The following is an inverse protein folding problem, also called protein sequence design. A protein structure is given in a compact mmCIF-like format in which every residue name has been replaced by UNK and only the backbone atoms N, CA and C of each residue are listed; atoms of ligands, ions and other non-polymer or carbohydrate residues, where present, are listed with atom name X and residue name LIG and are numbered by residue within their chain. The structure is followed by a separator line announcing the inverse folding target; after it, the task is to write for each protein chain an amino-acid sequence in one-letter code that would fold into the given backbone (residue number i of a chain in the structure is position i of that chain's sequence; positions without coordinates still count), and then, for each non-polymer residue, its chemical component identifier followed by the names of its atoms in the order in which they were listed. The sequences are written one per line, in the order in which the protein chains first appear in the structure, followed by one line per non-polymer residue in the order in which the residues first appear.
data_IF_318425017024
#
_entry.id   IF_318425017024
#
_cell.length_a   1.000
_cell.length_b   1.000
_cell.length_c   1.000
_cell.angle_alpha   90.00
_cell.angle_beta   90.00
_cell.angle_gamma   90.00
#
_symmetry.space_group_name_H-M   'P 1'
#
loop_
_entity.id
_entity.type
_entity.pdbx_description
1 polymer ?
#
# COMPACT_ATOMS: atom_id res chain seq x y z
N UNK A 1 -22.45 -10.87 20.15
CA UNK A 1 -21.56 -10.66 19.15
C UNK A 1 -21.78 -9.09 19.11
N UNK A 2 -19.87 -8.48 19.36
CA UNK A 2 -20.01 -7.13 17.91
C UNK A 2 -20.04 -6.68 17.00
N UNK A 3 -20.73 -5.91 17.10
CA UNK A 3 -20.92 -4.99 15.49
C UNK A 3 -19.91 -4.06 14.89
N UNK A 4 -18.62 -4.54 16.22
CA UNK A 4 -17.97 -3.44 15.43
C UNK A 4 -16.17 -4.31 16.27
N UNK A 5 -14.90 -4.17 15.33
CA UNK A 5 -13.64 -3.90 16.78
C UNK A 5 -14.00 -2.45 17.88
N UNK A 6 -13.84 -3.24 18.81
CA UNK A 6 -13.80 -2.91 20.17
C UNK A 6 -12.82 -1.83 20.36
N UNK A 7 -12.14 -1.83 19.61
CA UNK A 7 -10.51 -1.18 19.82
C UNK A 7 -10.20 -0.73 18.17
N UNK A 8 -9.53 0.38 18.24
CA UNK A 8 -8.45 0.57 16.82
C UNK A 8 -7.11 -0.59 16.82
N UNK A 9 -6.88 -0.91 15.74
CA UNK A 9 -6.28 -1.57 15.40
C UNK A 9 -4.68 -1.66 15.60
N UNK A 10 -4.21 -0.15 15.76
CA UNK A 10 -2.84 0.46 16.68
C UNK A 10 -3.01 1.04 17.84
N UNK A 11 -2.38 1.17 19.04
CA UNK A 11 -2.44 2.09 19.80
C UNK A 11 -2.02 3.49 19.45
N UNK A 12 -1.53 3.65 18.73
CA UNK A 12 -1.48 5.19 18.16
C UNK A 12 -2.79 5.83 17.06
N UNK A 13 -3.64 4.42 16.54
CA UNK A 13 -4.25 4.98 15.17
C UNK A 13 -5.95 5.90 16.21
N UNK A 14 -6.71 6.35 15.77
CA UNK A 14 -8.05 7.30 15.95
C UNK A 14 -8.51 6.60 14.95
N UNK A 15 -8.68 6.22 13.67
CA UNK A 15 -9.82 5.95 12.83
C UNK A 15 -9.39 4.99 12.12
N UNK A 16 -10.62 4.12 11.98
CA UNK A 16 -10.89 2.82 11.02
C UNK A 16 -11.75 3.22 10.14
N UNK A 17 -11.62 2.95 8.91
CA UNK A 17 -13.13 2.52 8.80
C UNK A 17 -13.94 0.80 8.71
N UNK A 18 -14.86 1.46 8.97
CA UNK A 18 -15.95 0.33 9.25
C UNK A 18 -17.17 -0.05 8.50
N UNK A 19 -17.58 -1.21 7.93
CA UNK A 19 -19.22 -1.44 7.83
C UNK A 19 -19.80 -0.64 8.75
N UNK A 20 -20.63 0.14 8.23
CA UNK A 20 -21.89 0.69 9.36
C UNK A 20 -21.66 0.70 11.17
N UNK A 21 -21.09 2.04 11.63
CA UNK A 21 -20.96 1.65 12.51
C UNK A 21 -22.59 2.38 14.05
N UNK A 22 -22.59 0.73 14.80
CA UNK A 22 -24.12 1.03 15.24
C UNK A 22 -24.04 1.71 16.25
N UNK A 23 -25.37 1.93 16.65
CA UNK A 23 -25.44 2.65 18.24
C UNK A 23 -24.57 2.29 19.04
N UNK A 24 -23.12 3.01 20.03
CA UNK A 24 -22.79 2.96 21.43
C UNK A 24 -23.99 1.87 22.23
N UNK A 25 -23.65 0.75 22.95
CA UNK A 25 -24.85 -0.24 23.21
C UNK A 25 -25.88 -0.42 22.91
N UNK A 26 -26.18 -0.41 21.35
CA UNK A 26 -27.15 -0.85 19.91
C UNK A 26 -27.04 -2.47 19.92
N UNK A 27 -27.75 -2.86 19.62
CA UNK A 27 -27.80 -4.30 19.08
C UNK A 27 -26.96 -4.29 17.98
N UNK A 28 -25.89 -5.83 17.90
CA UNK A 28 -25.37 -5.61 16.72
C UNK A 28 -26.08 -5.92 15.22
N UNK A 29 -27.10 -6.72 15.24
CA UNK A 29 -28.23 -6.77 13.83
C UNK A 29 -28.42 -5.13 13.57
N UNK A 30 -28.18 -4.20 13.66
CA UNK A 30 -28.72 -2.67 13.73
C UNK A 30 -27.74 -1.68 12.65
N UNK A 31 -26.59 -2.35 12.21
CA UNK A 31 -25.79 -1.65 11.28
C UNK A 31 -24.71 -2.80 10.22
N UNK A 32 -25.87 -3.45 10.08
CA UNK A 32 -25.48 -4.59 9.14
C UNK A 32 -25.03 -4.52 7.53
N UNK A 33 -24.00 -5.03 7.08
CA UNK A 33 -23.90 -4.81 5.62
C UNK A 33 -24.91 -5.31 4.45
N UNK A 34 -26.32 -4.48 4.36
CA UNK A 34 -27.33 -4.77 3.83
C UNK A 34 -27.26 -3.99 2.33
N UNK A 35 -28.45 -5.24 1.00
CA UNK A 35 -28.59 -4.43 -0.21
C UNK A 35 -27.32 -4.48 -0.77
N UNK A 36 -26.41 -4.79 -0.54
CA UNK A 36 -25.78 -5.35 -2.17
C UNK A 36 -23.86 -5.37 -1.44
N UNK A 37 -23.24 -5.08 -2.67
CA UNK A 37 -22.25 -4.74 -1.93
C UNK A 37 -21.31 -3.37 -1.63
N UNK A 38 -20.67 -3.18 -0.48
CA UNK A 38 -20.68 -2.19 0.28
C UNK A 38 -18.68 -2.59 -0.17
N UNK A 39 -18.30 -1.14 -0.85
CA UNK A 39 -16.75 -1.40 -1.46
C UNK A 39 -16.04 0.07 -0.76
N UNK A 40 -14.74 -0.33 0.01
CA UNK A 40 -14.12 1.01 0.28
C UNK A 40 -13.11 1.08 -0.87
N UNK A 41 -12.98 1.97 -2.06
CA UNK A 41 -11.83 2.16 -2.50
C UNK A 41 -11.16 3.00 -2.40
N UNK A 42 -9.54 3.08 -2.53
CA UNK A 42 -8.72 4.17 -2.57
C UNK A 42 -8.12 4.84 -3.58
N UNK A 43 -7.74 5.78 -3.03
CA UNK A 43 -7.05 6.90 -4.28
C UNK A 43 -5.71 5.78 -5.08
N UNK A 44 -5.69 6.81 -6.27
CA UNK A 44 -4.88 6.52 -7.28
C UNK A 44 -3.04 6.59 -6.32
N UNK A 45 -2.34 5.64 -6.23
CA UNK A 45 -0.90 5.65 -5.98
C UNK A 45 0.02 5.23 -7.40
N UNK A 46 0.97 5.76 -7.61
CA UNK A 46 2.08 5.77 -8.60
C UNK A 46 3.67 5.17 -8.03
N UNK A 47 3.63 4.21 -8.36
CA UNK A 47 4.73 3.11 -7.76
C UNK A 47 5.59 3.12 -9.19
N UNK A 48 5.35 3.73 -10.65
CA UNK A 48 5.89 3.47 -11.35
C UNK A 48 7.66 3.71 -11.50
N UNK A 49 7.53 4.04 -10.70
CA UNK A 49 9.40 4.79 -10.00
C UNK A 49 9.77 4.02 -9.63
N UNK A 50 9.03 2.93 -8.40
CA UNK A 50 9.14 1.93 -7.28
C UNK A 50 9.83 0.66 -7.79
N UNK A 51 11.08 0.68 -7.17
CA UNK A 51 11.68 -0.89 -7.41
C UNK A 51 11.06 -2.04 -6.63
N UNK A 52 10.80 -1.84 -5.56
CA UNK A 52 9.51 -2.53 -4.78
C UNK A 52 8.81 -1.72 -3.79
N UNK A 53 7.40 -2.65 -4.07
CA UNK A 53 6.76 -1.76 -3.25
C UNK A 53 6.11 -3.22 -1.89
N UNK A 54 5.94 -2.76 -0.71
CA UNK A 54 5.01 -3.33 -0.02
C UNK A 54 3.75 -2.98 0.53
N UNK A 55 2.36 -3.48 0.34
CA UNK A 55 1.21 -2.93 1.23
C UNK A 55 0.77 -3.17 2.37
N UNK A 56 0.91 -2.89 3.20
CA UNK A 56 0.47 -3.47 4.87
C UNK A 56 -0.90 -2.86 5.05
N UNK A 57 -1.71 -3.35 5.52
CA UNK A 57 -3.27 -3.11 6.64
C UNK A 57 -3.82 -4.46 7.57
N UNK A 58 -4.47 -3.55 8.11
CA UNK A 58 -4.82 -4.02 9.67
C UNK A 58 -6.46 -4.27 8.87
N UNK A 59 -6.74 -5.55 9.12
CA UNK A 59 -8.57 -5.83 8.85
C UNK A 59 -8.93 -6.78 10.12
N UNK A 60 -10.08 -6.25 10.62
CA UNK A 60 -11.21 -7.31 10.95
C UNK A 60 -12.23 -7.54 10.45
N UNK A 61 -12.59 -8.91 10.42
CA UNK A 61 -13.60 -9.51 9.72
C UNK A 61 -14.80 -9.98 10.41
N UNK A 62 -16.13 -10.09 10.58
CA UNK A 62 -16.90 -10.96 11.00
C UNK A 62 -18.11 -11.02 10.32
N UNK A 63 -18.86 -12.24 10.52
CA UNK A 63 -19.81 -13.20 9.62
C UNK A 63 -20.29 -14.08 10.42
N UNK A 64 -21.82 -13.46 10.99
CA UNK A 64 -22.17 -15.27 11.66
C UNK A 64 -22.18 -16.38 11.18
N UNK A 65 -22.16 -16.52 9.55
CA UNK A 65 -22.28 -17.61 9.17
C UNK A 65 -21.14 -18.46 8.94
N UNK A 66 -19.39 -17.46 9.58
CA UNK A 66 -18.22 -17.62 9.15
C UNK A 66 -17.85 -18.76 10.48
N UNK A 67 -16.89 -19.72 10.03
CA UNK A 67 -16.28 -20.12 11.29
C UNK A 67 -15.12 -18.99 11.93
N UNK A 68 -15.49 -18.80 13.45
CA UNK A 68 -16.25 -19.60 14.38
C UNK A 68 -17.79 -19.77 14.64
N UNK A 69 -18.27 -18.52 14.43
CA UNK A 69 -19.74 -17.95 14.75
C UNK A 69 -20.46 -19.37 14.11
N UNK A 70 -20.22 -19.37 12.61
CA UNK A 70 -21.43 -20.64 12.47
C UNK A 70 -20.27 -21.48 11.49
N UNK A 71 -21.60 -22.33 11.04
CA UNK A 71 -20.93 -23.76 10.68
C UNK A 71 -21.38 -23.89 9.17
N UNK A 72 -21.92 -23.31 8.15
CA UNK A 72 -22.10 -23.16 6.88
C UNK A 72 -21.24 -22.37 5.80
N UNK A 73 -19.92 -23.13 5.76
CA UNK A 73 -18.75 -22.30 4.73
C UNK A 73 -19.54 -22.02 3.02
N UNK A 74 -20.53 -22.57 2.97
CA UNK A 74 -21.74 -22.24 1.54
C UNK A 74 -22.04 -20.91 1.58
N UNK A 75 -22.53 -20.14 2.81
CA UNK A 75 -23.30 -19.21 2.68
C UNK A 75 -22.02 -18.00 3.28
N UNK A 76 -20.77 -18.29 3.66
CA UNK A 76 -20.17 -17.28 3.76
C UNK A 76 -20.30 -16.15 2.93
N UNK A 77 -20.31 -15.04 3.88
CA UNK A 77 -20.02 -13.69 3.13
C UNK A 77 -18.61 -13.18 3.12
N UNK A 78 -18.12 -13.24 2.15
CA UNK A 78 -16.89 -13.40 1.80
C UNK A 78 -16.15 -11.74 1.94
N UNK A 79 -14.99 -11.13 2.79
CA UNK A 79 -14.38 -10.07 2.75
C UNK A 79 -13.17 -10.11 1.31
N UNK A 80 -13.15 -9.80 0.11
CA UNK A 80 -12.75 -9.46 -1.09
C UNK A 80 -11.61 -8.47 -1.10
N UNK A 81 -10.78 -8.51 -0.80
CA UNK A 81 -9.27 -7.45 -0.91
C UNK A 81 -9.16 -7.84 -2.30
N UNK A 82 -8.56 -6.64 -2.88
CA UNK A 82 -8.42 -6.78 -4.65
C UNK A 82 -7.16 -5.37 -4.52
N UNK A 83 -6.62 -5.38 -5.46
CA UNK A 83 -5.65 -4.47 -6.39
C UNK A 83 -5.43 -4.19 -7.97
N UNK A 84 -5.24 -3.34 -8.48
CA UNK A 84 -5.50 -3.04 -9.60
C UNK A 84 -4.53 -2.34 -10.02
N UNK A 85 -3.43 -2.62 -11.05
CA UNK A 85 -2.38 -1.95 -12.01
C UNK A 85 -3.01 -1.15 -13.35
N UNK A 86 -4.06 -1.12 -12.96
CA UNK A 86 -4.88 0.05 -13.91
C UNK A 86 -5.67 0.64 -14.49
N UNK A 87 -5.42 1.66 -13.12
CA UNK A 87 -6.71 2.31 -13.05
C UNK A 87 -8.16 1.71 -12.19
N UNK A 88 -8.27 0.61 -12.51
CA UNK A 88 -9.29 -0.63 -11.71
C UNK A 88 -10.14 -0.77 -12.95
N UNK A 89 -9.30 -0.75 -14.53
CA UNK A 89 -9.86 -1.86 -15.25
C UNK A 89 -9.80 -3.21 -15.42
N UNK A 90 -9.29 -3.78 -14.41
CA UNK A 90 -8.72 -4.87 -14.12
C UNK A 90 -8.37 -5.36 -12.60
N UNK A 91 -8.67 -6.49 -11.88
CA UNK A 91 -8.64 -6.51 -10.64
C UNK A 91 -8.10 -7.66 -10.33
N UNK A 92 -6.74 -7.55 -9.41
CA UNK A 92 -6.25 -9.26 -8.97
C UNK A 92 -6.28 -9.25 -7.16
N UNK A 93 -6.96 -10.32 -7.50
CA UNK A 93 -7.46 -11.28 -6.06
C UNK A 93 -6.18 -10.94 -4.87
N UNK A 94 -6.24 -10.37 -3.74
CA UNK A 94 -5.19 -10.37 -2.91
C UNK A 94 -5.31 -11.45 -1.90
N UNK A 95 -6.54 -11.27 -1.23
CA UNK A 95 -6.97 -11.93 -0.14
C UNK A 95 -8.69 -12.30 -0.22
N UNK A 96 -9.28 -13.29 0.23
CA UNK A 96 -10.53 -13.76 0.42
C UNK A 96 -10.71 -14.01 1.65
N UNK A 97 -11.33 -13.43 2.38
CA UNK A 97 -11.70 -13.79 3.91
C UNK A 97 -13.30 -14.51 3.89
N UNK A 98 -12.96 -15.50 4.96
CA UNK A 98 -14.47 -16.21 5.09
C UNK A 98 -14.10 -16.71 6.77
N UNK A 99 -13.54 -16.59 7.37
CA UNK A 99 -13.21 -16.82 8.97
C UNK A 99 -12.55 -15.73 9.71
N UNK A 100 -12.50 -16.03 11.03
CA UNK A 100 -11.63 -15.08 11.92
C UNK A 100 -11.39 -15.72 13.16
N UNK A 101 -10.50 -14.99 14.09
CA UNK A 101 -10.05 -16.24 15.07
C UNK A 101 -10.76 -15.67 16.13
N UNK A 102 -10.29 -16.43 17.21
CA UNK A 102 -11.21 -16.74 18.41
C UNK A 102 -10.47 -16.37 19.69
N UNK A 103 -10.52 -15.21 20.15
CA UNK A 103 -11.82 -14.14 20.11
C UNK A 103 -11.18 -13.57 18.75
N UNK A 104 -12.08 -12.85 18.36
CA UNK A 104 -12.18 -11.92 17.03
C UNK A 104 -11.47 -10.52 17.29
N UNK A 105 -10.63 -10.45 16.51
CA UNK A 105 -9.22 -9.82 16.55
C UNK A 105 -8.85 -9.04 14.80
N UNK A 106 -8.46 -8.27 15.35
CA UNK A 106 -7.40 -7.27 14.25
C UNK A 106 -6.50 -8.48 13.69
N UNK A 107 -6.56 -8.68 12.23
CA UNK A 107 -5.41 -9.15 11.99
C UNK A 107 -4.78 -8.50 10.96
N UNK A 108 -3.36 -8.33 10.93
CA UNK A 108 -2.11 -7.93 9.82
C UNK A 108 -2.05 -8.48 8.90
N UNK A 109 -1.77 -7.82 7.50
CA UNK A 109 -1.67 -8.49 6.46
C UNK A 109 -0.26 -7.39 5.47
N UNK A 110 0.44 -8.12 5.34
CA UNK A 110 1.71 -7.58 5.15
C UNK A 110 2.18 -8.20 3.16
N UNK A 111 2.59 -7.87 2.32
CA UNK A 111 2.46 -8.58 1.25
C UNK A 111 3.20 -7.43 0.46
N UNK A 112 4.21 -7.75 -0.55
CA UNK A 112 4.78 -7.26 -2.23
C UNK A 112 3.90 -7.35 -2.94
N UNK A 113 4.00 -6.23 -3.44
CA UNK A 113 3.44 -5.98 -5.04
C UNK A 113 3.61 -6.92 -6.10
N UNK A 114 4.90 -7.20 -6.11
CA UNK A 114 5.78 -7.85 -7.17
C UNK A 114 5.01 -9.07 -6.95
N UNK A 115 4.63 -9.50 -5.95
CA UNK A 115 4.08 -11.03 -5.86
C UNK A 115 2.51 -11.78 -6.91
N UNK A 116 2.25 -10.44 -6.74
CA UNK A 116 0.75 -10.34 -7.63
C UNK A 116 1.06 -9.74 -9.17
N UNK A 117 1.67 -9.12 -9.41
CA UNK A 117 1.95 -7.78 -10.51
C UNK A 117 3.20 -8.42 -10.88
N UNK A 118 3.82 -8.21 -11.82
CA UNK A 118 4.75 -8.50 -13.06
C UNK A 118 6.20 -7.01 -12.64
N UNK A 119 4.60 -5.93 -13.09
CA UNK A 119 5.11 -4.44 -12.63
C UNK A 119 4.69 -3.77 -11.97
N UNK A 120 5.15 -2.61 -11.41
CA UNK A 120 4.52 -1.46 -10.68
C UNK A 120 3.96 -0.10 -11.54
N UNK A 121 2.93 0.48 -11.37
CA UNK A 121 2.59 1.41 -12.25
C UNK A 121 1.77 3.11 -11.55
N UNK A 122 1.76 3.58 -12.21
CA UNK A 122 1.51 4.96 -12.11
C UNK A 122 -0.30 5.14 -11.83
N UNK A 123 -0.44 3.95 -11.95
CA UNK A 123 -2.56 4.03 -11.62
C UNK A 123 -2.87 2.93 -10.61
N UNK A 124 -1.92 2.38 -9.78
CA UNK A 124 -2.05 1.18 -9.01
C UNK A 124 -3.60 1.94 -8.11
N UNK A 125 -4.35 0.82 -7.73
CA UNK A 125 -5.35 1.10 -6.54
C UNK A 125 -5.70 0.05 -5.77
N UNK A 126 -6.39 0.18 -5.07
CA UNK A 126 -6.98 -0.98 -3.55
C UNK A 126 -7.96 -0.89 -3.40
N UNK A 127 -9.16 -1.76 -3.76
CA UNK A 127 -10.26 -2.08 -3.01
C UNK A 127 -10.69 -3.47 -1.86
N UNK A 128 -11.56 -2.94 -0.92
CA UNK A 128 -12.16 -3.74 0.00
C UNK A 128 -13.76 -3.58 -0.31
N UNK A 129 -13.84 -5.17 -0.72
CA UNK A 129 -15.34 -5.40 -0.84
C UNK A 129 -15.77 -6.58 -0.22
N UNK A 130 -16.90 -6.48 0.45
CA UNK A 130 -18.14 -7.05 0.98
C UNK A 130 -19.27 -6.70 0.88
N UNK A 131 -20.39 -8.33 0.73
CA UNK A 131 -21.58 -8.27 0.90
C UNK A 131 -22.29 -9.29 1.62
N UNK A 132 -23.36 -8.82 1.95
CA UNK A 132 -24.14 -9.76 2.90
C UNK A 132 -25.16 -10.32 1.59
N UNK A 133 -24.89 -11.31 0.89
CA UNK A 133 -25.71 -12.21 -0.15
C UNK A 133 -25.96 -13.54 0.37
N UNK A 134 -27.00 -14.08 0.54
CA UNK A 134 -28.36 -13.32 0.41
C UNK A 134 -28.13 -12.82 1.59
N UNK A 135 -29.16 -11.93 1.93
CA UNK A 135 -29.21 -11.19 3.18
C UNK A 135 -29.75 -11.63 4.61
N UNK A 136 -29.19 -12.47 5.15
CA UNK A 136 -29.21 -13.22 5.64
C UNK A 136 -28.49 -13.81 7.19
N UNK A 137 -27.21 -12.50 7.26
CA UNK A 137 -26.11 -12.91 8.19
C UNK A 137 -25.79 -11.41 8.78
N UNK A 138 -25.02 -11.69 9.65
CA UNK A 138 -24.46 -10.60 10.42
C UNK A 138 -23.01 -10.53 10.29
N UNK A 139 -22.77 -9.52 8.92
CA UNK A 139 -21.81 -9.37 8.46
C UNK A 139 -20.69 -7.82 8.50
N UNK A 140 -19.66 -7.85 8.46
CA UNK A 140 -18.97 -6.54 8.91
C UNK A 140 -17.65 -6.87 8.54
N UNK A 141 -16.70 -5.53 8.41
CA UNK A 141 -14.97 -5.47 8.14
C UNK A 141 -15.30 -4.15 9.07
N UNK A 142 -13.99 -4.52 9.83
CA UNK A 142 -13.08 -2.90 9.85
C UNK A 142 -11.73 -2.99 9.26
N UNK A 143 -10.97 -1.75 8.57
CA UNK A 143 -10.01 -1.71 7.98
C UNK A 143 -9.62 -0.86 8.22
N UNK A 144 -7.94 -0.83 8.54
CA UNK A 144 -7.11 0.30 9.21
C UNK A 144 -6.03 -0.05 9.01
N UNK A 145 -4.95 0.85 9.48
CA UNK A 145 -3.61 0.73 9.23
C UNK A 145 -3.07 0.58 7.98
N UNK A 146 -3.49 1.23 7.09
CA UNK A 146 -3.23 0.79 5.67
C UNK A 146 -2.29 1.77 4.71
N UNK A 147 -0.86 1.03 4.72
CA UNK A 147 0.25 1.86 4.04
C UNK A 147 1.02 1.10 3.09
N UNK A 148 1.50 1.52 2.23
CA UNK A 148 2.32 1.28 1.34
C UNK A 148 3.70 1.76 1.41
N UNK A 149 4.96 1.22 1.37
CA UNK A 149 6.20 1.18 1.49
C UNK A 149 6.83 0.91 0.23
N UNK A 150 7.10 1.82 -0.41
CA UNK A 150 8.06 1.96 -1.66
C UNK A 150 9.31 2.10 -1.18
N UNK A 151 10.58 1.15 -2.01
CA UNK A 151 11.55 1.64 -2.37
C UNK A 151 11.38 1.75 -3.96
N UNK A 152 12.21 3.12 -4.38
CA UNK A 152 12.33 3.92 -4.77
C UNK A 152 13.72 3.69 -5.16
N UNK A 153 14.36 3.75 -6.32
CA UNK A 153 15.58 4.14 -6.93
C UNK A 153 14.99 5.69 -6.50
N UNK A 154 15.73 6.18 -5.61
CA UNK A 154 15.77 7.60 -6.31
C UNK A 154 17.45 7.46 -7.18
N UNK A 155 17.31 7.90 -8.33
CA UNK A 155 18.21 7.94 -9.27
C UNK A 155 19.12 9.30 -8.43
N UNK A 156 20.05 9.31 -7.69
CA UNK A 156 20.27 10.72 -7.22
C UNK A 156 20.79 11.45 -8.62
N UNK A 157 20.08 12.51 -8.67
CA UNK A 157 20.72 13.12 -9.92
C UNK A 157 21.67 13.08 -10.24
N UNK A 158 22.05 12.94 -11.16
CA UNK A 158 23.74 11.80 -11.48
C UNK A 158 25.14 13.06 -10.73
N UNK A 159 24.45 14.35 -11.01
CA UNK A 159 25.73 15.27 -10.66
C UNK A 159 25.20 15.66 -8.91
N UNK A 160 24.50 14.99 -8.52
CA UNK A 160 24.59 15.86 -6.94
C UNK A 160 25.45 14.81 -6.07
N UNK A 161 26.76 14.85 -5.63
CA UNK A 161 27.45 14.01 -5.45
C UNK A 161 27.84 14.32 -3.72
N UNK A 162 27.22 15.41 -3.19
CA UNK A 162 27.68 15.76 -1.84
C UNK A 162 25.90 14.96 -1.15
N UNK A 163 24.98 14.78 -2.11
CA UNK A 163 23.26 14.61 -1.55
C UNK A 163 22.70 14.86 -1.01
N UNK A 164 22.71 16.45 -1.10
CA UNK A 164 21.89 17.31 -0.84
C UNK A 164 20.76 17.75 -1.64
N UNK A 165 20.42 16.81 -2.82
CA UNK A 165 19.22 17.36 -3.30
C UNK A 165 18.97 18.65 -4.34
N UNK A 166 20.46 19.01 -4.55
CA UNK A 166 21.05 20.36 -5.86
C UNK A 166 22.43 19.87 -5.98
N UNK A 167 22.15 19.70 -7.83
CA UNK A 167 23.30 19.41 -9.02
C UNK A 167 23.99 20.80 -8.69
N UNK A 168 25.48 21.74 -7.74
CA UNK A 168 25.32 22.77 -7.83
C UNK A 168 26.87 22.99 -8.84
N UNK A 169 27.50 24.01 -7.96
CA UNK A 169 28.63 24.22 -7.70
C UNK A 169 29.64 23.51 -6.48
N UNK A 170 28.80 23.22 -5.33
CA UNK A 170 29.82 22.38 -4.15
C UNK A 170 29.92 20.73 -5.17
N UNK A 171 28.53 19.93 -6.06
CA UNK A 171 28.97 18.97 -6.75
C UNK A 171 30.48 18.98 -8.20
N UNK A 172 29.93 20.11 -8.66
CA UNK A 172 31.32 20.29 -9.71
C UNK A 172 32.54 20.82 -8.57
N UNK A 173 32.47 21.03 -7.78
CA UNK A 173 33.52 21.42 -7.07
C UNK A 173 34.41 19.77 -6.99
N UNK A 174 33.44 18.43 -6.46
CA UNK A 174 33.53 17.30 -6.38
C UNK A 174 34.40 16.66 -7.67
N UNK A 175 33.81 17.16 -8.73
CA UNK A 175 33.99 16.48 -10.12
C UNK A 175 35.36 16.73 -10.17
N UNK A 176 35.67 17.98 -9.82
CA UNK A 176 36.98 19.08 -10.48
C UNK A 176 37.88 18.54 -9.43
N UNK A 177 37.77 18.07 -7.87
CA UNK A 177 38.50 17.07 -7.07
C UNK A 177 38.74 15.91 -7.68
N UNK A 178 38.20 14.86 -8.00
CA UNK A 178 38.18 13.79 -8.70
C UNK A 178 38.80 13.67 -10.15
N UNK A 179 39.07 14.56 -10.44
CA UNK A 179 39.59 14.56 -12.32
C UNK A 179 40.77 13.38 -12.58
N UNK A 180 40.39 12.52 -13.58
CA UNK A 180 41.43 11.70 -13.83
C UNK A 180 41.35 10.25 -12.52
N UNK A 181 40.21 10.23 -12.12
CA UNK A 181 39.98 8.85 -11.50
C UNK A 181 38.68 8.50 -11.19
N UNK A 182 38.72 7.01 -10.88
CA UNK A 182 37.47 6.05 -11.28
C UNK A 182 36.72 6.61 -9.85
N UNK A 183 36.81 7.51 -9.14
CA UNK A 183 36.14 7.64 -7.30
C UNK A 183 34.50 8.40 -8.38
N UNK A 184 34.03 8.85 -6.74
CA UNK A 184 32.54 9.12 -7.36
C UNK A 184 31.78 10.16 -8.14
N UNK A 185 32.81 11.11 -8.83
CA UNK A 185 32.78 12.03 -9.74
C UNK A 185 33.04 10.97 -11.35
N UNK A 186 33.29 10.03 -11.12
CA UNK A 186 33.26 9.28 -12.46
C UNK A 186 31.55 8.87 -12.85
N UNK A 187 30.67 9.82 -13.15
CA UNK A 187 29.80 9.90 -13.63
C UNK A 187 28.80 8.84 -14.76
N UNK A 188 29.81 8.51 -15.71
CA UNK A 188 29.48 7.84 -16.36
C UNK A 188 30.22 6.68 -16.67
N UNK A 189 30.92 5.96 -15.61
CA UNK A 189 31.39 4.70 -15.16
C UNK A 189 32.51 3.67 -16.00
N UNK A 190 33.35 5.22 -16.54
CA UNK A 190 34.21 4.82 -17.68
C UNK A 190 35.66 4.69 -16.76
N UNK A 191 35.57 4.52 -15.53
CA UNK A 191 36.79 4.19 -14.70
C UNK A 191 37.53 5.46 -14.83
N UNK A 192 37.32 6.76 -15.71
CA UNK A 192 38.05 7.99 -15.59
C UNK A 192 36.87 9.28 -15.17
N UNK A 193 36.66 9.82 -14.21
CA UNK A 193 36.63 11.27 -14.29
C UNK A 193 37.49 12.48 -15.38
N UNK A 194 36.41 12.98 -16.13
CA UNK A 194 36.88 13.68 -17.33
C UNK A 194 35.73 14.55 -17.71
N UNK A 195 35.63 15.21 -19.06
CA UNK A 195 35.02 16.25 -19.85
C UNK A 195 33.48 15.53 -20.22
N UNK A 196 33.52 14.06 -20.24
CA UNK A 196 32.15 13.60 -20.42
C UNK A 196 31.33 13.24 -19.09
N UNK A 197 32.02 13.18 -17.72
CA UNK A 197 31.31 13.08 -16.55
C UNK A 197 30.92 14.92 -16.45
N UNK A 198 31.81 15.56 -16.29
CA UNK A 198 31.72 17.38 -16.17
C UNK A 198 29.81 17.66 -17.17
N UNK A 199 30.12 16.99 -18.18
CA UNK A 199 28.81 17.02 -19.31
C UNK A 199 27.46 16.61 -18.37
N UNK A 200 27.94 15.19 -17.70
CA UNK A 200 26.85 14.94 -16.94
C UNK A 200 26.34 15.64 -16.02
N UNK A 201 26.91 15.98 -14.98
CA UNK A 201 26.75 16.99 -13.90
C UNK A 201 25.90 18.36 -14.51
N UNK A 202 26.46 18.82 -15.29
CA UNK A 202 26.15 20.09 -15.47
C UNK A 202 24.31 19.59 -16.78
N UNK A 203 24.61 18.43 -17.22
CA UNK A 203 23.36 18.18 -17.63
C UNK A 203 21.90 18.02 -16.77
N UNK A 204 22.40 17.63 -15.77
CA UNK A 204 21.60 17.80 -14.29
C UNK A 204 21.47 19.08 -13.75
N UNK A 205 21.79 20.81 -13.63
CA UNK A 205 22.39 21.08 -12.75
C UNK A 205 20.98 21.90 -12.35
N UNK A 206 20.72 21.92 -11.11
CA UNK A 206 19.86 22.12 -10.31
C UNK A 206 19.58 21.27 -9.35
N UNK A 207 17.30 21.89 -8.83
CA UNK A 207 17.02 21.03 -7.95
C UNK A 207 16.72 19.69 -8.70
N UNK A 208 17.14 18.36 -7.83
CA UNK A 208 16.45 17.28 -8.29
C UNK A 208 15.19 16.95 -8.05
N UNK A 209 14.63 15.91 -9.66
CA UNK A 209 12.97 15.95 -9.94
C UNK A 209 12.45 14.90 -8.16
#
# INVERSE_FOLDING_TARGET
YASAPAADASAVGTKAWVTQNGLAGGAATTADVDAGTTRLLSPVFDLSTAINATVTYSRWYFCSDAAPAGSTPAEVDTLFVEMSADGGATWFRVENVSSYPTPNAWTRVSFALRSIVPNLTSTMRFRFSISDSPDNSTTEVGIDDFSISAVVCVNPCVGDLDGNGVVNGADLGMVLAGWGTAGNADLDGNGTTNGADLGLLLSAWGVCP
#
